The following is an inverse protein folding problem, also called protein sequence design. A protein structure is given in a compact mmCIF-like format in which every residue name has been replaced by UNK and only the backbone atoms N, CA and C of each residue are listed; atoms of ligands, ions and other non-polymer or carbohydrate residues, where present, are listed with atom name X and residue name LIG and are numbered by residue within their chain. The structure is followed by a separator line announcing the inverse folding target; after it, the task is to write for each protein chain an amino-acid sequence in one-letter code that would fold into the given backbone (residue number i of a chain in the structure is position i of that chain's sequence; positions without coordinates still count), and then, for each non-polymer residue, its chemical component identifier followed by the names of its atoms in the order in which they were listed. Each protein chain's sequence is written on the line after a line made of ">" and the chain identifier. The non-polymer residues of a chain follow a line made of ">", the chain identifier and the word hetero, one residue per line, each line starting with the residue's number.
data_IF_479837289355
#
_entry.id   IF_479837289355
#
_cell.length_a   1.000
_cell.length_b   1.000
_cell.length_c   1.000
_cell.angle_alpha   90.00
_cell.angle_beta   90.00
_cell.angle_gamma   90.00
#
_symmetry.space_group_name_H-M   'P 1'
#
loop_
_entity.id
_entity.type
_entity.pdbx_description
1 polymer ?
#
# COMPACT_ATOMS: atom_id res chain seq x y z
N UNK A 1 -17.81 -13.07 -4.81
CA UNK A 1 -17.40 -12.97 -6.50
C UNK A 1 -16.01 -12.96 -5.78
N UNK A 2 -15.36 -14.01 -6.58
CA UNK A 2 -13.66 -14.02 -6.25
C UNK A 2 -13.26 -13.21 -7.48
N UNK A 3 -12.35 -12.24 -6.70
CA UNK A 3 -11.97 -10.98 -8.11
C UNK A 3 -10.80 -11.81 -8.56
N UNK A 4 -10.91 -12.47 -9.82
CA UNK A 4 -9.56 -12.71 -10.09
C UNK A 4 -8.59 -11.60 -10.52
N UNK A 5 -7.63 -11.38 -10.24
CA UNK A 5 -6.54 -10.29 -10.08
C UNK A 5 -5.95 -11.24 -11.66
N UNK A 6 -5.99 -10.70 -13.20
CA UNK A 6 -5.40 -10.92 -14.33
C UNK A 6 -4.35 -10.33 -14.42
N UNK A 7 -4.05 -9.08 -13.65
CA UNK A 7 -2.25 -8.24 -14.08
C UNK A 7 -1.29 -8.71 -13.36
N UNK A 8 -0.64 -8.06 -13.46
CA UNK A 8 0.47 -8.12 -12.53
C UNK A 8 0.70 -8.06 -11.33
N UNK A 9 1.49 -9.11 -10.36
CA UNK A 9 1.75 -8.81 -8.84
C UNK A 9 2.94 -7.70 -8.62
N UNK A 10 3.36 -6.49 -8.39
CA UNK A 10 4.10 -6.06 -7.78
C UNK A 10 4.66 -6.04 -6.63
N UNK A 11 5.70 -6.35 -5.88
CA UNK A 11 5.72 -7.26 -4.83
C UNK A 11 7.33 -6.03 -4.22
N UNK A 12 6.89 -5.43 -2.90
CA UNK A 12 7.70 -4.83 -2.67
C UNK A 12 8.33 -4.42 -1.26
N UNK A 13 8.99 -4.59 -0.34
CA UNK A 13 9.20 -4.73 1.18
C UNK A 13 8.54 -2.75 1.34
N UNK A 14 9.00 -3.39 2.69
CA UNK A 14 9.05 -1.45 3.81
C UNK A 14 8.87 -0.47 2.89
N UNK A 15 8.21 0.72 3.15
CA UNK A 15 7.97 1.44 2.34
C UNK A 15 8.14 3.20 3.26
N UNK A 16 7.66 2.63 4.98
CA UNK A 16 8.19 3.42 6.28
C UNK A 16 7.45 4.95 5.72
N UNK A 17 6.62 5.07 4.54
CA UNK A 17 5.78 6.16 4.41
C UNK A 17 6.66 7.31 3.50
N UNK A 18 7.50 6.83 2.58
CA UNK A 18 8.04 7.58 1.57
C UNK A 18 7.53 7.30 0.25
N UNK A 19 7.09 8.20 0.45
CA UNK A 19 5.42 8.83 -0.42
C UNK A 19 6.73 9.33 -1.85
N UNK A 20 8.09 9.10 -2.16
CA UNK A 20 8.63 9.42 -3.31
C UNK A 20 8.92 7.77 -4.03
N UNK A 21 8.83 7.05 -3.02
CA UNK A 21 9.12 5.51 -3.51
C UNK A 21 7.60 4.98 -3.83
N UNK A 22 6.74 5.46 -3.24
CA UNK A 22 5.57 4.80 -3.47
C UNK A 22 4.46 5.67 -4.69
N UNK A 23 5.21 6.70 -4.91
CA UNK A 23 5.04 7.42 -6.35
C UNK A 23 5.86 6.97 -7.18
N UNK A 24 6.92 6.56 -7.64
CA UNK A 24 8.15 5.84 -8.24
C UNK A 24 7.46 4.43 -8.67
N UNK A 25 7.09 3.50 -7.27
CA UNK A 25 6.57 2.40 -7.32
C UNK A 25 4.75 2.30 -8.54
N UNK A 26 4.40 3.38 -8.04
CA UNK A 26 3.21 3.55 -8.87
C UNK A 26 2.97 4.17 -10.05
N UNK A 27 3.77 4.32 -10.38
CA UNK A 27 4.33 4.55 -12.03
C UNK A 27 4.63 3.74 -13.15
N UNK A 28 4.72 2.59 -12.36
CA UNK A 28 4.98 1.19 -13.22
C UNK A 28 3.69 0.19 -12.94
N UNK A 29 2.75 0.57 -12.17
CA UNK A 29 1.42 -0.36 -11.76
C UNK A 29 1.05 0.39 -13.43
N UNK A 30 -0.29 -0.64 -13.80
CA UNK A 30 -0.92 -0.38 -15.04
C UNK A 30 -2.34 -1.12 -14.37
N UNK A 31 -3.23 -0.45 -15.65
CA UNK A 31 -4.81 -1.34 -15.71
C UNK A 31 -4.73 -2.62 -14.83
N UNK A 32 -5.57 -3.17 -13.70
CA UNK A 32 -5.48 -4.28 -13.57
C UNK A 32 -4.43 -5.26 -12.83
N UNK A 33 -3.03 -4.30 -12.44
CA UNK A 33 -1.91 -4.40 -11.73
C UNK A 33 -2.69 -4.65 -10.42
N UNK A 34 -1.95 -5.49 -9.48
CA UNK A 34 -1.62 -5.49 -8.22
C UNK A 34 -0.29 -5.15 -7.36
N UNK A 35 -0.17 -4.49 -6.36
CA UNK A 35 0.75 -4.12 -5.48
C UNK A 35 0.84 -4.80 -4.01
N UNK A 36 1.80 -5.45 -3.72
CA UNK A 36 1.86 -5.95 -2.66
C UNK A 36 2.98 -5.24 -2.02
N UNK A 37 2.65 -4.86 -0.45
CA UNK A 37 4.01 -4.48 0.32
C UNK A 37 3.84 -5.63 1.57
N UNK A 38 5.07 -6.07 1.08
CA UNK A 38 5.56 -7.60 2.05
C UNK A 38 6.43 -6.49 3.54
N UNK A 39 5.77 -5.70 3.87
CA UNK A 39 6.51 -5.01 4.94
C UNK A 39 5.65 -3.21 5.35
N UNK A 40 6.41 -2.40 6.26
CA UNK A 40 5.79 -1.64 7.07
C UNK A 40 5.22 -0.31 5.58
N UNK A 41 4.08 -0.52 5.65
CA UNK A 41 3.20 0.74 4.69
C UNK A 41 3.67 2.01 4.72
N UNK A 42 2.75 2.33 6.04
CA UNK A 42 3.03 3.78 6.37
C UNK A 42 3.84 4.33 7.85
N UNK A 43 4.03 5.12 8.07
CA UNK A 43 4.16 5.63 9.32
C UNK A 43 4.00 4.98 10.48
N UNK A 44 3.60 3.69 10.38
CA UNK A 44 3.29 2.63 11.41
C UNK A 44 3.29 2.92 13.00
N UNK A 45 4.00 4.15 13.91
CA UNK A 45 4.43 4.06 14.76
C UNK A 45 4.46 5.72 14.87
N UNK A 46 3.55 6.58 14.39
CA UNK A 46 3.64 7.86 14.53
C UNK A 46 1.75 8.34 15.01
N UNK A 47 0.35 7.28 14.32
CA UNK A 47 -0.96 7.84 13.83
C UNK A 47 -1.30 9.18 14.15
N UNK A 48 -0.55 10.13 13.42
CA UNK A 48 -0.92 11.39 13.11
C UNK A 48 -1.55 11.91 12.04
N UNK A 49 -1.61 13.03 12.27
CA UNK A 49 -2.64 13.65 10.81
C UNK A 49 -1.96 13.79 9.48
N UNK A 50 -1.04 13.49 9.84
CA UNK A 50 0.09 13.85 8.64
C UNK A 50 0.27 12.05 7.54
N UNK A 51 0.13 10.89 8.65
CA UNK A 51 0.09 9.63 8.26
C UNK A 51 -1.60 9.35 7.80
N UNK A 52 -2.59 10.30 8.66
CA UNK A 52 -3.82 9.92 7.79
C UNK A 52 -4.43 10.61 6.49
N UNK A 53 -4.11 11.77 6.37
CA UNK A 53 -3.87 12.31 5.18
C UNK A 53 -2.78 11.63 3.82
N UNK A 54 -1.62 11.19 4.31
CA UNK A 54 -1.02 10.42 3.35
C UNK A 54 -1.60 8.97 2.47
N UNK A 55 -2.21 7.70 4.04
CA UNK A 55 -3.04 7.08 3.56
C UNK A 55 -4.60 7.53 2.98
N UNK A 56 -4.90 8.58 3.11
CA UNK A 56 -5.95 8.85 1.71
C UNK A 56 -5.68 9.26 0.55
N UNK A 57 -4.58 9.63 0.78
CA UNK A 57 -4.29 10.45 -1.04
C UNK A 57 -3.91 9.03 -1.40
N UNK A 58 -2.96 7.93 -0.98
CA UNK A 58 -2.92 6.20 -1.48
C UNK A 58 -4.22 5.96 -1.69
N UNK A 59 -5.24 5.84 -1.14
CA UNK A 59 -6.32 5.27 -1.51
C UNK A 59 -7.28 6.11 -2.61
N UNK A 60 -6.97 7.37 -2.76
CA UNK A 60 -7.30 7.52 -3.90
C UNK A 60 -6.87 7.68 -5.33
N UNK A 61 -5.48 7.60 -5.14
CA UNK A 61 -4.73 6.91 -6.50
C UNK A 61 -5.23 5.99 -6.79
N UNK A 62 -5.21 4.83 -5.56
CA UNK A 62 -5.59 3.59 -6.03
C UNK A 62 -7.24 3.18 -6.76
N UNK A 63 -8.41 3.82 -6.27
CA UNK A 63 -9.23 3.70 -6.52
C UNK A 63 -9.22 4.87 -8.29
N UNK A 64 -8.08 5.52 -8.45
CA UNK A 64 -8.13 5.90 -9.87
C UNK A 64 -7.79 5.11 -10.75
N UNK A 65 -6.76 3.81 -10.48
CA UNK A 65 -6.13 3.28 -11.37
C UNK A 65 -6.83 1.48 -11.28
N UNK A 66 -7.68 1.32 -10.51
CA UNK A 66 -8.30 0.10 -10.06
C UNK A 66 -7.25 -0.76 -9.43
N UNK A 67 -6.39 -0.18 -8.84
CA UNK A 67 -5.22 -0.93 -8.15
C UNK A 67 -5.91 -1.12 -6.94
N UNK A 68 -5.15 -2.49 -6.43
CA UNK A 68 -5.22 -2.72 -5.09
C UNK A 68 -3.46 -2.47 -4.01
N UNK A 69 -3.82 -1.99 -2.76
CA UNK A 69 -2.69 -2.71 -2.03
C UNK A 69 -2.87 -3.91 -1.16
N UNK A 70 -2.46 -4.66 -0.89
CA UNK A 70 -2.00 -5.90 -0.22
C UNK A 70 -0.94 -5.42 1.49
N UNK A 71 -1.56 -4.97 1.96
CA UNK A 71 -0.45 -4.96 3.43
C UNK A 71 -1.18 -6.22 4.29
N UNK A 72 0.16 -6.76 5.04
CA UNK A 72 0.04 -7.15 6.06
C UNK A 72 0.12 -6.88 6.95
N UNK A 73 -1.12 -6.92 8.00
CA UNK A 73 -1.34 -6.09 9.35
C UNK A 73 -0.52 -7.22 10.04
N UNK A 74 0.51 -6.51 10.36
CA UNK A 74 1.30 -7.39 11.94
C UNK A 74 0.37 -7.12 13.10
N UNK A 75 -0.57 -8.34 13.31
CA UNK A 75 -1.10 -8.49 14.56
C UNK A 75 0.00 -8.05 15.63
N UNK A 76 -0.63 -6.89 16.30
CA UNK A 76 0.69 -6.70 17.67
C UNK A 76 0.12 -7.89 18.36
N UNK A 77 1.28 -8.73 18.61
CA UNK A 77 1.78 -9.39 19.70
C UNK A 77 2.10 -8.93 20.77
N UNK A 78 0.80 -8.88 21.48
CA UNK A 78 0.70 -8.58 23.16
C UNK A 78 1.24 -9.67 23.59
N UNK A 79 3.08 -9.35 23.94
CA UNK A 79 3.54 -10.23 24.93
C UNK A 79 3.56 -9.71 26.56
N UNK A 80 2.31 -10.45 27.38
CA UNK A 80 1.75 -9.81 28.74
C UNK A 80 3.27 -10.43 29.52
#
# INVERSE_FOLDING_TARGET
>A
METEISGRLLITGDLHGDTAALTMITRQLREGDALFVAGDFGFVFWDNRDEHVFLDDVDRFLQKINGYILRMEIMKITVH
#
